data_IF_672426470352
#
_entry.id   IF_672426470352
#
_cell.length_a   1.000
_cell.length_b   1.000
_cell.length_c   1.000
_cell.angle_alpha   90.00
_cell.angle_beta   90.00
_cell.angle_gamma   90.00
#
_symmetry.space_group_name_H-M   'P 1'
#
loop_
_entity.id
_entity.type
_entity.pdbx_description
1 polymer ?
#
# COMPACT_ATOMS: atom_id res chain seq x y z
N UNK A 1 -19.14 -2.65 -37.80
CA UNK A 1 -18.50 -3.36 -36.66
C UNK A 1 -18.98 -3.42 -35.47
N UNK A 2 -18.85 -4.11 -34.50
CA UNK A 2 -19.72 -4.13 -32.63
C UNK A 2 -18.39 -3.70 -31.89
N UNK A 3 -18.79 -2.63 -31.67
CA UNK A 3 -18.17 -1.73 -30.68
C UNK A 3 -17.78 -2.33 -29.28
N UNK A 4 -18.68 -3.76 -29.06
CA UNK A 4 -17.99 -4.47 -28.25
C UNK A 4 -17.06 -5.53 -28.50
N UNK A 5 -17.06 -5.99 -29.60
CA UNK A 5 -15.72 -6.82 -29.97
C UNK A 5 -14.21 -5.92 -29.75
N UNK A 6 -14.36 -4.71 -30.31
CA UNK A 6 -13.37 -3.96 -30.41
C UNK A 6 -13.07 -3.36 -28.90
N UNK A 7 -13.81 -3.30 -28.05
CA UNK A 7 -13.53 -3.08 -26.09
C UNK A 7 -13.26 -4.59 -25.93
N UNK A 8 -13.56 -5.33 -26.25
CA UNK A 8 -13.23 -7.13 -25.36
C UNK A 8 -11.77 -7.19 -26.47
N UNK A 9 -11.55 -7.22 -27.57
CA UNK A 9 -10.55 -7.35 -27.71
C UNK A 9 -9.13 -6.50 -27.52
N UNK A 10 -9.49 -5.16 -26.94
CA UNK A 10 -8.48 -4.23 -26.52
C UNK A 10 -8.13 -4.67 -24.97
N UNK A 11 -9.31 -5.04 -23.95
CA UNK A 11 -8.78 -5.78 -22.96
C UNK A 11 -7.83 -7.39 -22.98
N UNK A 12 -8.15 -8.51 -23.69
CA UNK A 12 -7.27 -9.11 -23.86
C UNK A 12 -6.04 -8.53 -24.62
N UNK A 13 -5.69 -7.83 -25.15
CA UNK A 13 -4.31 -7.40 -25.76
C UNK A 13 -3.77 -6.64 -24.70
N UNK A 14 -4.33 -6.15 -23.78
CA UNK A 14 -3.98 -5.44 -22.80
C UNK A 14 -3.29 -6.49 -21.32
N UNK A 15 -4.25 -7.29 -21.04
CA UNK A 15 -3.55 -8.66 -20.39
C UNK A 15 -2.45 -9.33 -20.84
N UNK A 16 -2.51 -9.40 -22.18
CA UNK A 16 -1.04 -10.36 -22.62
C UNK A 16 -0.12 -9.36 -22.37
N UNK A 17 0.21 -7.76 -23.56
CA UNK A 17 0.55 -7.02 -23.17
C UNK A 17 1.32 -7.04 -21.44
N UNK A 18 0.23 -6.51 -20.17
CA UNK A 18 0.82 -6.31 -19.71
C UNK A 18 1.27 -7.35 -18.58
N UNK A 19 1.26 -8.80 -19.29
CA UNK A 19 2.29 -9.74 -18.65
C UNK A 19 3.90 -9.55 -18.66
N UNK A 20 4.15 -8.38 -20.04
CA UNK A 20 5.96 -8.46 -19.90
C UNK A 20 5.87 -7.35 -19.52
N UNK A 21 5.46 -6.68 -18.78
CA UNK A 21 5.74 -5.17 -18.06
C UNK A 21 6.34 -5.98 -16.76
N UNK A 22 7.18 -4.96 -16.21
CA UNK A 22 7.74 -5.52 -14.69
C UNK A 22 7.32 -5.76 -13.63
N UNK A 23 7.57 -6.65 -12.98
CA UNK A 23 6.59 -6.80 -11.69
C UNK A 23 7.02 -5.79 -10.76
N UNK A 24 7.79 -4.81 -10.67
CA UNK A 24 8.66 -3.89 -9.98
C UNK A 24 9.87 -3.37 -9.85
N UNK A 25 10.17 -2.63 -8.99
CA UNK A 25 11.69 -2.25 -9.41
C UNK A 25 11.70 -0.94 -10.08
N UNK A 26 11.28 -0.49 -9.85
CA UNK A 26 10.85 1.46 -10.29
C UNK A 26 11.73 1.82 -8.71
N UNK A 27 12.20 2.38 -8.54
CA UNK A 27 12.72 3.84 -7.59
C UNK A 27 11.95 3.70 -6.71
N UNK A 28 11.73 3.30 -5.42
CA UNK A 28 11.25 3.96 -4.08
C UNK A 28 11.86 5.29 -3.77
N UNK A 29 10.77 6.73 -3.59
CA UNK A 29 11.30 7.87 -3.28
C UNK A 29 11.64 7.12 -1.67
N UNK A 30 12.71 8.11 -1.13
CA UNK A 30 12.71 7.81 -0.07
C UNK A 30 11.72 8.16 0.99
N UNK A 31 12.30 7.81 2.30
CA UNK A 31 10.92 8.34 3.72
C UNK A 31 11.36 9.88 3.42
N UNK A 32 10.44 11.03 3.24
CA UNK A 32 10.86 12.44 3.85
C UNK A 32 11.41 12.62 5.35
N UNK A 33 11.97 13.27 5.49
CA UNK A 33 12.29 13.71 7.02
C UNK A 33 11.19 14.24 7.79
N UNK A 34 11.05 13.84 8.88
CA UNK A 34 9.92 14.42 9.87
C UNK A 34 10.55 15.85 10.21
N UNK A 35 10.03 16.71 10.62
CA UNK A 35 10.94 17.61 12.16
C UNK A 35 11.07 17.15 13.11
N UNK A 36 11.61 17.47 14.14
CA UNK A 36 11.60 16.87 15.44
C UNK A 36 10.30 16.76 16.35
N UNK A 37 9.56 18.54 16.28
CA UNK A 37 8.33 18.86 16.40
C UNK A 37 7.11 18.70 16.19
N UNK A 38 7.44 17.45 14.72
CA UNK A 38 6.29 17.61 13.83
C UNK A 38 4.98 17.24 14.90
N UNK A 39 3.74 16.73 14.46
CA UNK A 39 2.78 16.21 14.99
C UNK A 39 2.50 14.83 14.79
N UNK A 40 2.42 14.27 15.56
CA UNK A 40 2.10 12.36 15.63
C UNK A 40 0.69 12.42 14.94
N UNK A 41 0.56 11.33 14.16
CA UNK A 41 -0.73 11.05 13.89
C UNK A 41 -0.61 9.32 13.74
N UNK A 42 -1.39 8.45 14.78
CA UNK A 42 -1.63 7.51 15.48
C UNK A 42 -2.59 6.50 14.04
N UNK A 43 -2.37 5.86 13.32
CA UNK A 43 -3.33 5.09 12.37
C UNK A 43 -3.60 3.84 13.37
N UNK A 44 -4.91 3.50 13.74
CA UNK A 44 -5.10 2.26 14.29
C UNK A 44 -5.82 1.61 13.45
N UNK A 45 -5.08 0.53 12.99
CA UNK A 45 -5.18 -0.31 11.84
C UNK A 45 -5.81 -2.01 12.64
N UNK A 46 -7.43 -2.14 12.08
CA UNK A 46 -7.69 -3.30 13.02
C UNK A 46 -7.15 -4.71 12.66
N UNK A 47 -6.60 -4.92 11.33
CA UNK A 47 -5.48 -6.07 10.57
C UNK A 47 -4.41 -5.18 10.14
N UNK A 48 -2.95 -6.16 10.18
CA UNK A 48 -2.78 -5.77 8.97
C UNK A 48 -2.88 -5.29 7.49
N UNK A 49 -2.28 -4.63 6.98
CA UNK A 49 -2.82 -4.52 5.49
C UNK A 49 -3.74 -3.21 5.18
N UNK A 50 -4.63 -3.09 6.23
CA UNK A 50 -5.63 -1.84 6.58
C UNK A 50 -4.97 -0.44 6.18
N UNK A 51 -3.97 -0.31 7.23
CA UNK A 51 -3.15 0.89 6.80
C UNK A 51 -2.67 1.31 5.33
N UNK A 52 -2.50 0.39 4.39
CA UNK A 52 -2.21 0.34 2.89
C UNK A 52 -3.67 0.24 2.14
N UNK A 53 -4.62 -0.26 2.39
CA UNK A 53 -5.78 -0.49 1.49
C UNK A 53 -6.65 1.01 1.48
N UNK A 54 -6.11 1.92 3.07
CA UNK A 54 -6.62 3.11 2.87
C UNK A 54 -6.60 4.03 1.82
N UNK A 55 -5.81 3.83 0.72
CA UNK A 55 -6.09 4.98 -0.56
C UNK A 55 -4.78 5.53 -0.37
N UNK A 56 -3.88 4.93 0.77
CA UNK A 56 -2.36 5.90 1.01
C UNK A 56 -2.45 7.30 2.01
N UNK A 57 -3.54 7.13 2.73
CA UNK A 57 -3.83 8.07 3.62
C UNK A 57 -2.30 8.64 4.60
N UNK A 58 -1.72 7.30 4.72
CA UNK A 58 -0.80 7.36 5.76
C UNK A 58 0.48 8.46 5.22
N UNK A 59 0.50 7.97 3.60
CA UNK A 59 1.69 8.59 2.45
C UNK A 59 1.01 10.25 2.53
N UNK A 60 -0.02 10.29 2.55
CA UNK A 60 -0.22 11.76 2.30
C UNK A 60 -0.15 12.67 3.57
N UNK A 61 -0.52 12.40 4.70
CA UNK A 61 0.06 12.84 5.69
C UNK A 61 1.46 13.16 6.31
N UNK A 62 2.32 11.92 5.84
CA UNK A 62 3.39 12.33 5.67
C UNK A 62 4.27 13.19 4.89
N UNK A 63 4.33 12.84 3.55
CA UNK A 63 4.43 13.64 2.75
C UNK A 63 4.07 15.20 2.40
N UNK A 64 2.75 15.64 2.10
CA UNK A 64 1.88 16.67 2.01
C UNK A 64 1.76 17.44 3.20
N UNK A 65 1.64 16.64 4.30
CA UNK A 65 0.86 17.33 5.78
C UNK A 65 2.35 17.67 6.77
N UNK A 66 3.22 16.61 6.45
CA UNK A 66 4.84 16.82 7.39
C UNK A 66 4.57 15.83 8.75
N UNK A 67 3.44 15.20 8.95
CA UNK A 67 3.39 14.31 9.98
C UNK A 67 4.20 13.30 10.22
N UNK A 68 4.27 13.33 11.59
CA UNK A 68 4.98 11.74 11.95
C UNK A 68 4.14 10.71 11.93
N UNK A 69 4.03 9.79 11.05
CA UNK A 69 2.77 8.77 11.17
C UNK A 69 3.58 7.49 11.68
N UNK A 70 2.45 6.85 12.77
CA UNK A 70 2.84 5.45 13.47
C UNK A 70 1.81 4.65 12.93
N UNK A 71 1.86 3.44 12.41
CA UNK A 71 0.66 2.91 12.08
C UNK A 71 1.10 1.88 13.81
N UNK A 72 -0.33 1.37 14.00
CA UNK A 72 -0.76 1.00 15.59
C UNK A 72 -1.28 -0.27 15.09
N UNK A 73 -0.80 -1.61 14.76
CA UNK A 73 -1.72 -2.82 14.23
C UNK A 73 -2.15 -3.10 15.17
N UNK A 74 -4.16 -2.92 15.60
CA UNK A 74 -4.78 -3.67 16.89
C UNK A 74 -4.87 -5.01 17.26
N UNK A 75 -4.64 -5.59 16.09
CA UNK A 75 -4.40 -7.32 15.44
C UNK A 75 -3.34 -7.33 14.96
N UNK A 76 -3.14 -8.68 14.67
CA UNK A 76 -2.13 -9.23 14.01
C UNK A 76 -3.18 -10.35 13.36
N UNK A 77 -4.62 -10.41 13.26
CA UNK A 77 -4.92 -11.49 12.13
C UNK A 77 -5.82 -12.54 13.63
N UNK A 78 -7.00 -13.20 13.55
CA UNK A 78 -7.39 -13.88 14.70
C UNK A 78 -6.83 -15.54 13.95
N UNK A 79 -6.02 -15.40 12.79
CA UNK A 79 -5.15 -17.23 12.68
C UNK A 79 -3.80 -16.82 13.05
N UNK A 80 -4.04 -17.48 14.69
CA UNK A 80 -2.47 -17.53 15.04
C UNK A 80 -1.35 -18.07 14.36
N UNK A 81 -1.54 -18.85 13.45
CA UNK A 81 -0.45 -20.05 12.62
C UNK A 81 0.15 -18.45 11.44
N UNK A 82 -0.39 -17.29 11.38
CA UNK A 82 -0.37 -16.33 10.33
C UNK A 82 0.23 -15.15 11.37
N UNK A 83 0.05 -14.74 12.39
CA UNK A 83 0.34 -13.82 12.98
C UNK A 83 2.03 -13.74 12.69
N UNK A 84 2.94 -14.11 13.17
CA UNK A 84 4.28 -14.06 13.34
C UNK A 84 4.30 -13.59 11.55
N UNK A 85 4.40 -14.42 10.43
CA UNK A 85 4.32 -13.61 9.03
C UNK A 85 4.00 -12.61 8.86
N UNK A 86 2.15 -12.33 9.05
CA UNK A 86 1.80 -10.66 8.88
C UNK A 86 2.49 -9.85 10.13
N UNK A 87 3.23 -10.21 10.92
CA UNK A 87 3.99 -9.16 11.81
C UNK A 87 5.02 -8.49 10.51
N UNK A 88 5.81 -9.42 10.19
CA UNK A 88 7.19 -9.60 9.32
C UNK A 88 6.73 -8.46 8.23
N UNK A 89 5.23 -9.08 7.59
CA UNK A 89 5.06 -8.26 6.39
C UNK A 89 4.36 -6.50 6.61
N UNK A 90 4.11 -6.90 8.08
CA UNK A 90 3.45 -5.16 7.97
C UNK A 90 4.75 -4.59 8.26
N UNK A 91 5.93 -4.82 9.17
CA UNK A 91 6.78 -4.17 9.19
C UNK A 91 7.87 -3.66 7.66
N UNK A 92 7.55 -4.36 6.69
CA UNK A 92 8.60 -4.41 5.52
C UNK A 92 7.24 -3.46 4.86
N UNK A 93 5.94 -3.15 4.89
CA UNK A 93 5.29 -2.49 4.36
C UNK A 93 5.26 -0.77 5.06
N UNK A 94 5.59 -0.62 6.23
CA UNK A 94 5.65 0.44 6.84
C UNK A 94 6.93 0.69 7.40
#
# INVERSE_FOLDING_TARGET
>A
MNPYHSFVSSLARLVVEGKSLPLGGFPVEGRPATKADAPVALLFSPHPDDECIVGGLALRLMREAGLRVINVAVTLGSNAARQLPRREELQKAC
#
